data_IF_387470229443
#
_entry.id   IF_387470229443
#
_cell.length_a   1.000
_cell.length_b   1.000
_cell.length_c   1.000
_cell.angle_alpha   90.00
_cell.angle_beta   90.00
_cell.angle_gamma   90.00
#
_symmetry.space_group_name_H-M   'P 1'
#
loop_
_entity.id
_entity.type
_entity.pdbx_description
1 polymer ?
#
# COMPACT_ATOMS: atom_id res chain seq x y z
N UNK A 1 -13.82 -71.25 11.09
CA UNK A 1 -15.17 -70.42 12.32
C UNK A 1 -14.64 -69.05 12.96
N UNK A 2 -14.53 -68.14 12.91
CA UNK A 2 -15.49 -67.45 12.57
C UNK A 2 -15.48 -66.15 11.77
N UNK A 3 -16.15 -65.78 10.92
CA UNK A 3 -16.63 -64.33 10.35
C UNK A 3 -17.09 -63.45 11.08
N UNK A 4 -16.26 -62.06 10.75
CA UNK A 4 -17.62 -60.91 10.82
C UNK A 4 -17.36 -59.75 10.53
N UNK A 5 -16.27 -59.12 9.02
CA UNK A 5 -17.71 -58.12 8.52
C UNK A 5 -17.57 -56.73 9.14
N UNK A 6 -16.54 -55.61 9.21
CA UNK A 6 -16.94 -54.47 10.09
C UNK A 6 -16.97 -53.26 8.92
N UNK A 7 -17.91 -53.21 7.72
CA UNK A 7 -17.66 -52.14 7.17
C UNK A 7 -18.24 -51.20 7.64
N UNK A 8 -17.13 -49.72 7.56
CA UNK A 8 -17.35 -48.47 7.89
C UNK A 8 -17.90 -47.84 6.39
N UNK A 9 -19.09 -47.08 6.68
CA UNK A 9 -19.28 -46.49 5.54
C UNK A 9 -18.34 -45.50 4.74
N UNK A 10 -17.96 -45.07 4.09
CA UNK A 10 -17.49 -44.00 3.24
C UNK A 10 -19.05 -42.96 2.62
N UNK A 11 -19.23 -42.23 3.89
CA UNK A 11 -20.13 -41.71 3.58
C UNK A 11 -19.98 -40.17 2.85
N UNK A 12 -20.05 -39.95 1.26
CA UNK A 12 -20.37 -38.49 0.90
C UNK A 12 -20.18 -37.96 1.44
N UNK A 13 -18.95 -36.79 1.02
CA UNK A 13 -18.38 -35.49 1.56
C UNK A 13 -18.75 -34.67 -0.01
N UNK A 14 -19.12 -34.61 -0.68
CA UNK A 14 -19.53 -34.44 -1.90
C UNK A 14 -20.66 -33.28 -2.76
N UNK A 15 -20.93 -32.63 -1.72
CA UNK A 15 -22.47 -31.59 -2.29
C UNK A 15 -23.28 -30.90 -1.56
N UNK A 16 -21.45 -29.98 -1.14
CA UNK A 16 -21.73 -28.80 -0.64
C UNK A 16 -20.87 -27.01 -1.58
N UNK A 17 -20.33 -27.70 -2.88
CA UNK A 17 -19.81 -26.95 -3.38
C UNK A 17 -20.84 -26.14 -4.06
N UNK A 18 -21.35 -25.18 -3.12
CA UNK A 18 -22.46 -24.21 -3.24
C UNK A 18 -22.19 -23.46 -4.22
N UNK A 19 -22.47 -23.25 -5.74
CA UNK A 19 -22.18 -22.66 -6.58
C UNK A 19 -22.30 -20.85 -6.26
N UNK A 20 -20.63 -20.61 -5.64
CA UNK A 20 -20.53 -19.53 -5.85
C UNK A 20 -20.73 -18.61 -6.82
N UNK A 21 -21.74 -17.64 -6.29
CA UNK A 21 -22.05 -16.98 -7.81
C UNK A 21 -20.58 -16.06 -8.62
N UNK A 22 -20.38 -17.19 -9.20
CA UNK A 22 -19.93 -16.31 -10.31
C UNK A 22 -19.77 -14.81 -10.68
N UNK A 23 -19.18 -14.05 -10.06
CA UNK A 23 -19.33 -12.98 -9.56
C UNK A 23 -18.92 -12.13 -11.46
N UNK A 24 -20.05 -11.81 -12.73
CA UNK A 24 -19.83 -11.67 -13.66
C UNK A 24 -18.43 -10.34 -13.46
N UNK A 25 -17.33 -10.81 -14.32
CA UNK A 25 -15.92 -9.64 -13.87
C UNK A 25 -15.92 -9.12 -14.39
N UNK A 26 -16.03 -7.71 -14.52
CA UNK A 26 -16.25 -6.53 -15.42
C UNK A 26 -15.07 -6.63 -16.54
N UNK A 27 -15.44 -6.87 -17.81
CA UNK A 27 -14.62 -7.05 -18.62
C UNK A 27 -13.83 -6.21 -19.18
N UNK A 28 -14.43 -4.83 -18.80
CA UNK A 28 -13.73 -3.60 -19.54
C UNK A 28 -12.31 -3.47 -18.54
N UNK A 29 -11.35 -4.06 -19.83
CA UNK A 29 -9.81 -3.75 -19.81
C UNK A 29 -9.59 -2.29 -19.68
N UNK A 30 -8.44 -2.16 -18.50
CA UNK A 30 -7.96 -0.51 -18.34
C UNK A 30 -6.93 -0.88 -19.16
N UNK A 31 -6.11 -0.06 -20.56
CA UNK A 31 -5.11 0.06 -21.13
C UNK A 31 -4.43 1.23 -20.03
N UNK A 32 -5.42 2.37 -19.74
CA UNK A 32 -4.39 3.17 -19.03
C UNK A 32 -4.96 4.00 -17.76
N UNK A 33 -4.66 4.92 -16.97
CA UNK A 33 -5.07 5.49 -15.72
C UNK A 33 -5.87 7.07 -16.43
N UNK A 34 -6.89 6.94 -15.92
CA UNK A 34 -7.54 8.28 -16.19
C UNK A 34 -8.06 8.93 -14.75
N UNK A 35 -8.12 10.03 -14.41
CA UNK A 35 -8.66 11.01 -13.00
C UNK A 35 -10.32 10.20 -12.85
N UNK A 36 -11.03 10.37 -14.14
CA UNK A 36 -12.14 9.75 -13.52
C UNK A 36 -12.54 8.14 -13.50
N UNK A 37 -11.23 7.17 -13.93
CA UNK A 37 -11.52 5.91 -13.73
C UNK A 37 -10.52 5.42 -12.26
N UNK A 38 -9.71 6.56 -11.87
CA UNK A 38 -8.92 6.46 -10.50
C UNK A 38 -10.18 6.81 -9.37
N UNK A 39 -10.43 8.05 -9.97
CA UNK A 39 -11.84 8.89 -8.89
C UNK A 39 -12.87 7.44 -8.44
N UNK A 40 -13.24 7.01 -9.46
CA UNK A 40 -14.57 5.96 -9.07
C UNK A 40 -14.17 4.99 -8.04
N UNK A 41 -13.01 4.52 -8.54
CA UNK A 41 -12.05 3.49 -7.28
C UNK A 41 -12.04 3.79 -6.51
N UNK A 42 -11.38 4.69 -6.04
CA UNK A 42 -11.06 5.59 -4.15
C UNK A 42 -12.48 6.00 -4.14
N UNK A 43 -13.57 6.32 -4.64
CA UNK A 43 -14.83 6.56 -4.07
C UNK A 43 -15.34 5.12 -3.33
N UNK A 44 -15.10 4.49 -4.20
CA UNK A 44 -15.92 2.52 -3.92
C UNK A 44 -15.08 2.15 -2.42
N UNK A 45 -13.91 2.30 -2.74
CA UNK A 45 -12.73 2.62 -1.51
C UNK A 45 -13.74 3.29 -0.21
N UNK A 46 -14.40 4.32 -0.35
CA UNK A 46 -14.54 5.37 0.95
C UNK A 46 -13.20 6.61 0.80
N UNK A 47 -12.61 6.46 0.14
CA UNK A 47 -11.76 7.91 0.05
C UNK A 47 -12.58 8.95 -0.32
N UNK A 48 -12.37 10.17 0.48
CA UNK A 48 -13.09 11.49 0.80
C UNK A 48 -11.71 12.69 0.32
N UNK A 49 -12.52 13.87 0.29
CA UNK A 49 -11.69 15.42 0.00
C UNK A 49 -10.98 14.98 -1.27
N UNK A 50 -11.44 14.24 -2.31
CA UNK A 50 -10.32 13.78 -3.67
C UNK A 50 -10.34 15.04 -4.55
N UNK A 51 -9.17 15.84 -4.77
CA UNK A 51 -9.07 16.56 -5.01
C UNK A 51 -7.91 16.25 -6.68
N UNK A 52 -7.84 17.07 -7.82
CA UNK A 52 -6.77 16.86 -8.81
C UNK A 52 -5.94 18.35 -9.00
N UNK A 53 -4.97 17.95 -9.33
CA UNK A 53 -4.28 19.28 -9.92
C UNK A 53 -3.14 18.55 -10.35
N UNK A 54 -2.51 20.16 -10.98
CA UNK A 54 -1.45 20.42 -12.04
C UNK A 54 -0.18 20.55 -11.52
N UNK A 55 1.18 20.43 -11.48
CA UNK A 55 2.01 20.98 -10.82
C UNK A 55 3.31 20.62 -12.05
N UNK A 56 3.96 21.06 -12.27
CA UNK A 56 5.13 21.21 -13.33
C UNK A 56 4.46 20.22 -14.66
N UNK A 57 3.52 20.43 -14.93
CA UNK A 57 3.12 19.36 -16.06
C UNK A 57 2.62 18.26 -15.92
N UNK A 58 2.86 18.18 -14.42
CA UNK A 58 2.66 16.19 -13.86
C UNK A 58 0.86 16.74 -13.42
N UNK A 59 -0.06 15.67 -13.71
CA UNK A 59 -0.88 15.62 -12.85
C UNK A 59 -0.95 14.40 -11.50
N UNK A 60 -1.65 15.03 -10.45
CA UNK A 60 -1.68 14.47 -9.37
C UNK A 60 -3.62 14.23 -8.57
N UNK A 61 -3.51 13.33 -7.98
CA UNK A 61 -4.82 13.02 -7.21
C UNK A 61 -4.71 12.93 -5.86
N UNK A 62 -4.74 14.22 -4.94
CA UNK A 62 -4.91 13.56 -3.37
C UNK A 62 -6.21 13.26 -3.29
N UNK A 63 -5.95 12.37 -1.91
CA UNK A 63 -7.24 11.96 -1.66
C UNK A 63 -6.74 11.35 0.37
N UNK A 64 -8.23 11.40 1.06
CA UNK A 64 -8.18 11.25 2.28
C UNK A 64 -8.72 9.33 2.54
N UNK A 65 -8.46 8.83 3.58
CA UNK A 65 -8.69 7.63 3.77
C UNK A 65 -8.70 6.99 5.02
N UNK A 66 -9.75 6.60 5.20
CA UNK A 66 -9.66 6.54 7.25
C UNK A 66 -9.14 5.29 7.31
N UNK A 67 -8.03 5.06 8.46
CA UNK A 67 -7.04 3.78 8.65
C UNK A 67 -7.94 3.39 9.55
N UNK A 68 -8.36 2.39 9.87
CA UNK A 68 -8.96 1.79 11.19
C UNK A 68 -8.43 2.79 12.45
N UNK A 69 -9.55 3.19 13.27
CA UNK A 69 -9.45 3.82 14.43
C UNK A 69 -8.72 5.00 14.52
N UNK A 70 -7.93 5.37 13.22
CA UNK A 70 -7.11 6.83 13.23
C UNK A 70 -7.83 7.92 12.34
N UNK A 71 -6.88 9.32 12.40
CA UNK A 71 -7.42 10.40 11.77
C UNK A 71 -7.57 9.83 10.25
N UNK A 72 -8.18 10.11 9.37
CA UNK A 72 -7.98 10.15 8.08
C UNK A 72 -6.53 10.33 7.26
N UNK A 73 -5.96 9.21 6.78
CA UNK A 73 -4.49 9.55 6.60
C UNK A 73 -4.60 10.28 5.19
N UNK A 74 -3.83 11.28 4.51
CA UNK A 74 -3.69 11.34 3.56
C UNK A 74 -2.40 11.18 2.45
N UNK A 75 -3.67 10.78 1.27
CA UNK A 75 -2.82 9.94 -0.15
C UNK A 75 -2.56 10.75 -1.13
N UNK A 76 -1.48 10.33 -1.95
CA UNK A 76 -1.56 10.92 -3.77
C UNK A 76 -0.85 10.24 -4.19
N UNK A 77 -1.82 10.22 -5.23
CA UNK A 77 -1.69 9.59 -6.64
C UNK A 77 -0.76 10.43 -7.91
N UNK A 78 0.29 9.91 -8.61
CA UNK A 78 0.96 11.09 -9.56
C UNK A 78 0.52 9.81 -10.59
N UNK A 79 -0.06 10.73 -11.69
CA UNK A 79 -0.15 9.91 -12.98
C UNK A 79 1.22 9.55 -13.70
N UNK A 80 1.72 8.60 -14.46
CA UNK A 80 2.99 8.40 -14.89
C UNK A 80 2.62 8.05 -16.16
N UNK A 81 4.02 8.28 -17.29
CA UNK A 81 4.21 7.99 -18.37
C UNK A 81 2.40 8.69 -19.16
N UNK A 82 2.32 9.62 -19.20
CA UNK A 82 1.49 10.09 -19.71
C UNK A 82 1.02 10.32 -21.51
N UNK A 83 0.02 9.45 -21.87
CA UNK A 83 -0.34 9.82 -23.30
C UNK A 83 -1.81 10.55 -24.15
N UNK A 84 -0.99 11.77 -24.15
CA UNK A 84 -1.92 12.75 -25.10
C UNK A 84 -2.62 12.06 -25.83
N UNK A 85 -2.62 11.44 -26.59
CA UNK A 85 -3.53 10.99 -27.72
C UNK A 85 -4.52 10.05 -26.94
N UNK A 86 -4.13 9.31 -25.75
CA UNK A 86 -5.27 8.27 -25.55
C UNK A 86 -5.87 8.83 -24.13
N UNK A 87 -5.42 10.43 -24.07
CA UNK A 87 -5.73 11.09 -22.59
C UNK A 87 -5.93 9.95 -21.35
N UNK A 88 -4.56 9.24 -20.93
CA UNK A 88 -4.72 8.95 -20.02
C UNK A 88 -3.13 8.27 -19.62
N UNK A 89 -2.65 7.60 -18.69
CA UNK A 89 -1.28 7.11 -18.21
C UNK A 89 -1.06 6.11 -17.83
N UNK A 90 -0.01 5.26 -18.28
CA UNK A 90 0.41 3.62 -18.39
C UNK A 90 0.84 3.52 -16.95
N UNK A 91 0.88 4.37 -16.24
CA UNK A 91 1.75 4.27 -14.70
C UNK A 91 1.09 5.06 -13.19
N UNK A 92 0.65 4.26 -12.90
CA UNK A 92 0.20 4.96 -11.37
C UNK A 92 1.23 4.75 -10.34
N UNK A 93 1.86 6.02 -9.62
CA UNK A 93 2.61 6.30 -8.39
C UNK A 93 1.72 6.25 -7.24
N UNK A 94 1.03 5.55 -6.04
CA UNK A 94 0.69 5.32 -5.17
C UNK A 94 1.77 6.13 -3.68
N UNK A 95 1.28 6.97 -3.38
CA UNK A 95 2.79 7.37 -2.09
C UNK A 95 1.88 7.91 -0.97
N UNK A 96 2.43 7.37 0.55
CA UNK A 96 1.70 8.25 1.77
C UNK A 96 3.38 8.91 2.08
N UNK A 97 3.10 10.09 2.72
CA UNK A 97 4.49 10.50 3.29
C UNK A 97 4.03 10.52 5.24
N UNK A 98 5.04 10.25 6.05
CA UNK A 98 4.85 10.22 7.34
C UNK A 98 6.31 11.11 7.60
N UNK A 99 5.52 12.10 8.58
CA UNK A 99 6.62 12.88 9.50
C UNK A 99 7.83 12.48 10.45
N UNK A 100 8.62 12.94 10.68
CA UNK A 100 9.81 12.18 11.95
C UNK A 100 8.70 12.21 13.03
N UNK A 101 9.04 10.83 13.49
CA UNK A 101 8.36 11.00 15.11
C UNK A 101 9.72 11.90 16.31
N UNK A 102 8.51 12.50 16.67
CA UNK A 102 9.32 13.55 18.05
C UNK A 102 10.41 14.42 17.05
N UNK A 103 10.44 14.24 15.77
CA UNK A 103 11.51 14.97 15.39
C UNK A 103 12.54 14.03 15.16
N UNK A 104 13.07 12.82 15.30
CA UNK A 104 13.85 11.81 15.25
C UNK A 104 13.65 11.11 13.47
N UNK A 105 14.58 11.10 12.96
CA UNK A 105 14.28 10.41 11.78
C UNK A 105 13.70 9.11 11.91
N UNK A 106 13.47 8.19 10.88
CA UNK A 106 13.15 7.12 10.99
C UNK A 106 14.77 6.38 10.49
N UNK A 107 15.27 5.32 11.14
CA UNK A 107 16.17 4.40 11.07
C UNK A 107 16.51 3.57 9.40
N UNK A 108 17.41 3.58 8.45
CA UNK A 108 17.71 3.34 7.34
C UNK A 108 17.51 1.49 7.35
N UNK A 109 18.05 1.25 8.36
CA UNK A 109 17.52 -0.55 8.94
C UNK A 109 16.57 -1.12 8.91
N UNK A 110 15.62 0.16 9.49
CA UNK A 110 14.60 -0.49 10.02
C UNK A 110 13.31 -0.02 8.75
N UNK A 111 13.86 0.58 7.31
CA UNK A 111 13.06 0.93 6.09
C UNK A 111 13.25 -0.89 5.30
N UNK A 112 15.09 -0.78 5.61
CA UNK A 112 15.28 -2.00 4.77
C UNK A 112 14.60 -3.59 5.01
N UNK A 113 14.45 -3.79 6.67
CA UNK A 113 14.00 -4.78 7.04
C UNK A 113 12.33 -4.74 6.57
N UNK A 114 11.32 -4.09 6.86
CA UNK A 114 9.81 -3.66 6.27
C UNK A 114 10.54 -4.00 4.58
N UNK A 115 11.47 -3.43 3.64
CA UNK A 115 10.48 -3.78 2.46
C UNK A 115 11.18 -4.91 2.13
N UNK A 116 11.96 -5.64 2.90
CA UNK A 116 12.62 -7.20 2.96
C UNK A 116 11.51 -8.37 2.96
N UNK A 117 10.48 -7.70 3.91
CA UNK A 117 9.56 -7.78 4.54
C UNK A 117 7.82 -8.28 3.54
N UNK A 118 8.17 -7.08 2.60
CA UNK A 118 6.68 -6.67 2.21
C UNK A 118 7.02 -6.62 0.52
N UNK A 119 6.46 -7.24 -0.72
CA UNK A 119 6.60 -7.39 -2.27
C UNK A 119 5.88 -6.64 -2.79
N UNK A 120 4.57 -5.45 -1.96
CA UNK A 120 3.55 -4.78 -2.79
C UNK A 120 3.83 -3.83 -2.36
N UNK A 121 4.90 -2.87 -1.73
CA UNK A 121 5.14 -1.51 -1.33
C UNK A 121 7.08 -1.32 -1.30
N UNK A 122 7.07 -0.39 -1.52
CA UNK A 122 8.49 0.37 -1.05
C UNK A 122 8.46 1.30 0.38
N UNK A 123 8.98 1.45 1.06
CA UNK A 123 9.19 2.44 1.87
C UNK A 123 10.81 3.00 1.54
N UNK A 124 10.76 4.23 1.65
CA UNK A 124 11.94 5.23 1.13
C UNK A 124 12.03 6.56 2.56
N UNK A 125 12.98 6.43 2.61
CA UNK A 125 13.96 8.03 3.53
C UNK A 125 13.68 8.99 2.71
N UNK A 126 13.26 10.15 2.63
CA UNK A 126 13.37 11.77 2.05
C UNK A 126 13.66 12.68 2.98
N UNK A 127 14.27 13.78 2.28
CA UNK A 127 14.70 14.21 3.02
C UNK A 127 14.30 15.20 3.86
N UNK A 128 14.72 16.01 5.21
CA UNK A 128 14.19 15.73 6.20
C UNK A 128 13.71 15.06 7.36
N UNK A 129 14.02 13.74 7.07
CA UNK A 129 14.01 12.65 8.21
C UNK A 129 12.47 12.14 7.54
N UNK A 130 11.74 12.68 6.71
CA UNK A 130 10.55 12.19 6.65
C UNK A 130 10.27 10.41 6.11
N UNK A 131 9.64 9.55 5.96
CA UNK A 131 9.64 8.61 5.13
C UNK A 131 8.02 8.48 4.47
N UNK A 132 8.52 7.69 3.21
CA UNK A 132 7.42 7.47 2.01
C UNK A 132 7.09 6.44 2.07
N UNK A 133 5.92 5.87 1.86
CA UNK A 133 5.77 4.11 1.47
C UNK A 133 5.08 4.44 -0.39
N UNK A 134 5.72 4.04 -1.15
CA UNK A 134 5.32 4.05 -2.42
C UNK A 134 5.18 2.83 -3.61
N UNK A 135 3.91 3.02 -4.01
CA UNK A 135 3.79 1.78 -4.69
C UNK A 135 3.28 2.33 -6.69
N UNK A 136 4.37 1.68 -6.94
CA UNK A 136 4.01 1.89 -8.63
C UNK A 136 2.92 0.73 -9.01
N UNK A 137 1.78 0.85 -10.15
CA UNK A 137 1.11 0.08 -11.29
C UNK A 137 1.26 0.48 -12.39
N UNK A 138 0.91 -0.48 -12.79
CA UNK A 138 1.13 -0.23 -14.54
C UNK A 138 -0.24 -0.69 -15.24
N UNK A 139 -0.45 -0.34 -16.17
CA UNK A 139 -1.92 -0.80 -16.78
C UNK A 139 -1.09 -0.88 -18.18
N UNK A 140 -0.20 -1.17 -18.58
CA UNK A 140 0.48 -1.99 -20.19
C UNK A 140 0.12 -3.56 -19.59
N UNK A 141 -0.50 -4.18 -20.84
CA UNK A 141 -0.87 -5.04 -20.97
C UNK A 141 -2.79 -5.28 -20.58
N UNK A 142 -3.22 -4.41 -19.84
CA UNK A 142 -4.39 -4.15 -19.57
C UNK A 142 -4.86 -4.80 -17.85
N UNK A 143 -5.14 -3.82 -17.35
CA UNK A 143 -5.95 -4.47 -15.79
C UNK A 143 -7.16 -4.25 -15.94
N UNK A 144 -8.19 -5.09 -14.88
CA UNK A 144 -9.61 -4.96 -15.18
C UNK A 144 -9.82 -3.92 -14.04
N UNK A 145 -11.10 -2.92 -13.69
CA UNK A 145 -11.74 -1.98 -12.99
C UNK A 145 -11.32 -2.37 -11.48
N UNK A 146 -11.77 -4.11 -11.23
CA UNK A 146 -11.51 -4.39 -9.79
C UNK A 146 -10.63 -4.55 -9.30
N UNK A 147 -9.44 -5.06 -10.34
CA UNK A 147 -7.87 -5.03 -10.26
C UNK A 147 -7.38 -3.75 -9.72
N UNK A 148 -7.47 -2.38 -10.44
CA UNK A 148 -7.34 -1.26 -9.89
C UNK A 148 -7.95 -1.05 -8.37
N UNK A 149 -9.12 -1.53 -7.94
CA UNK A 149 -9.85 -0.77 -6.76
C UNK A 149 -9.07 -1.83 -5.81
N UNK A 150 -8.73 -3.01 -6.27
CA UNK A 150 -7.91 -4.31 -5.22
C UNK A 150 -6.65 -3.41 -4.81
N UNK A 151 -5.83 -3.23 -5.78
CA UNK A 151 -4.38 -2.98 -5.78
C UNK A 151 -4.65 -1.39 -5.08
N UNK A 152 -5.62 -0.38 -5.20
CA UNK A 152 -5.56 0.69 -4.44
C UNK A 152 -5.82 0.23 -2.66
N UNK A 153 -6.52 -0.71 -2.37
CA UNK A 153 -7.16 -0.95 -0.92
C UNK A 153 -5.92 -1.97 -0.54
N UNK A 154 -5.11 -2.76 -1.40
CA UNK A 154 -3.90 -2.99 -0.72
C UNK A 154 -3.00 -1.77 -0.18
N UNK A 155 -2.57 -1.35 -1.04
CA UNK A 155 -1.95 -0.04 -0.85
C UNK A 155 -2.45 0.70 0.59
N UNK A 156 -3.60 0.65 0.48
CA UNK A 156 -4.06 1.63 1.83
C UNK A 156 -4.43 1.01 3.10
N UNK A 157 -3.77 -0.72 2.96
CA UNK A 157 -3.42 -1.42 4.41
C UNK A 157 -2.00 -1.29 4.87
N UNK A 158 -1.07 -1.00 3.84
CA UNK A 158 0.01 -0.70 3.93
C UNK A 158 0.32 0.57 5.64
N UNK A 159 0.03 1.48 5.11
CA UNK A 159 0.72 2.28 6.59
C UNK A 159 0.02 1.51 8.09
N UNK A 160 -0.82 0.52 8.40
CA UNK A 160 -0.96 -0.03 9.34
C UNK A 160 0.18 -0.86 9.65
N UNK A 161 0.79 -1.81 8.57
CA UNK A 161 1.18 -3.04 8.53
C UNK A 161 3.05 -2.14 8.86
N UNK A 162 3.26 -1.40 8.22
CA UNK A 162 4.02 -0.36 8.37
C UNK A 162 4.75 0.05 9.90
N UNK A 163 3.68 0.83 10.55
CA UNK A 163 3.54 1.01 12.05
C UNK A 163 3.60 -0.10 12.99
N UNK A 164 3.08 -1.64 12.48
CA UNK A 164 3.33 -2.55 13.22
C UNK A 164 4.69 -3.01 12.87
N UNK A 165 5.31 -2.91 11.76
CA UNK A 165 6.66 -3.48 11.82
C UNK A 165 7.84 -2.67 13.09
N UNK A 166 7.21 -1.16 12.36
CA UNK A 166 8.33 -0.36 13.53
C UNK A 166 8.04 -0.34 14.77
N UNK A 167 6.49 -0.45 15.30
CA UNK A 167 6.90 -1.39 17.17
C UNK A 167 7.64 -2.25 17.37
N UNK A 168 7.30 -3.27 17.16
CA UNK A 168 8.43 -4.78 16.80
C UNK A 168 9.61 -4.55 16.49
N UNK A 169 10.40 -3.98 15.88
CA UNK A 169 11.54 -3.49 15.61
C UNK A 169 12.03 -2.77 17.14
N UNK A 170 11.32 -2.13 17.14
CA UNK A 170 11.82 -1.09 18.76
C UNK A 170 11.63 -1.60 19.94
N UNK A 171 10.89 -2.56 19.92
CA UNK A 171 11.07 -3.71 21.20
C UNK A 171 12.26 -4.74 20.89
N UNK A 172 12.60 -4.76 20.00
CA UNK A 172 14.04 -6.15 19.50
C UNK A 172 14.98 -4.83 20.05
N UNK A 173 15.69 -3.93 20.09
CA UNK A 173 15.87 -2.87 19.38
C UNK A 173 16.48 -2.61 21.51
N UNK A 174 14.93 -2.55 22.03
CA UNK A 174 14.79 -1.81 23.67
C UNK A 174 15.51 -3.31 24.47
N UNK A 175 15.67 -4.70 23.89
CA UNK A 175 15.89 -5.64 24.44
C UNK A 175 17.44 -6.07 23.81
N UNK A 176 18.11 -5.50 23.24
CA UNK A 176 19.27 -5.69 22.13
C UNK A 176 20.35 -5.12 22.92
N UNK A 177 21.05 -5.59 23.78
CA UNK A 177 22.42 -5.44 24.39
C UNK A 177 23.46 -4.12 23.62
N UNK A 178 23.73 -3.30 23.77
CA UNK A 178 24.22 -2.42 22.67
C UNK A 178 25.79 -2.79 22.01
N UNK A 179 25.37 -3.55 20.76
CA UNK A 179 26.28 -3.64 20.00
C UNK A 179 27.13 -1.94 19.28
N UNK A 180 27.95 -1.83 19.55
CA UNK A 180 28.61 -1.04 18.78
C UNK A 180 28.60 -0.84 17.26
N UNK A 181 28.85 0.16 16.86
CA UNK A 181 28.98 0.62 15.31
C UNK A 181 29.60 -0.64 14.34
N UNK A 182 28.89 -0.76 13.42
CA UNK A 182 29.22 -1.28 12.04
C UNK A 182 28.34 -0.33 11.16
N UNK A 183 29.36 0.77 10.36
CA UNK A 183 28.89 1.02 8.99
C UNK A 183 28.87 0.11 8.05
N UNK A 184 27.90 0.20 7.21
CA UNK A 184 28.11 -0.29 5.61
C UNK A 184 27.41 0.59 4.32
N UNK A 185 27.90 1.36 3.39
CA UNK A 185 27.82 1.24 1.80
C UNK A 185 26.74 1.64 1.76
N UNK A 186 26.66 3.16 0.89
CA UNK A 186 26.02 3.49 -0.17
C UNK A 186 25.55 3.06 -0.73
N UNK A 187 24.25 2.49 -1.69
CA UNK A 187 23.51 2.62 -2.40
C UNK A 187 23.62 3.85 -3.52
N UNK A 188 24.15 3.86 -4.14
CA UNK A 188 23.64 4.97 -5.23
C UNK A 188 22.84 5.09 -6.68
N UNK A 189 22.01 4.67 -6.80
CA UNK A 189 21.27 5.71 -8.28
C UNK A 189 19.93 5.47 -8.27
N UNK A 190 19.27 6.43 -8.16
CA UNK A 190 18.15 6.58 -9.04
C UNK A 190 18.04 8.25 -8.94
N UNK A 191 18.69 8.82 -9.74
CA UNK A 191 18.67 10.47 -10.04
C UNK A 191 17.02 11.24 -10.69
N UNK A 192 16.85 12.29 -10.58
CA UNK A 192 16.13 13.08 -11.85
C UNK A 192 14.84 13.36 -11.09
N UNK A 193 14.38 12.30 -10.63
CA UNK A 193 12.42 12.98 -9.64
C UNK A 193 12.99 13.54 -8.23
N UNK A 194 13.76 13.23 -8.03
CA UNK A 194 13.90 13.67 -6.83
C UNK A 194 13.12 15.44 -6.21
N UNK A 195 12.96 15.79 -7.16
CA UNK A 195 11.84 16.53 -7.28
C UNK A 195 10.73 15.95 -7.86
N UNK A 196 9.55 15.56 -7.50
CA UNK A 196 8.27 16.16 -7.47
C UNK A 196 8.42 17.58 -5.78
N UNK A 197 9.34 18.00 -5.65
CA UNK A 197 9.79 18.31 -4.26
C UNK A 197 8.42 19.35 -3.90
N UNK A 198 8.19 18.67 -3.59
CA UNK A 198 6.73 19.45 -2.26
C UNK A 198 5.51 18.67 -2.33
N UNK A 199 5.44 17.45 -3.34
CA UNK A 199 4.59 17.05 -3.28
C UNK A 199 3.47 18.09 -4.02
N UNK A 200 3.95 18.98 -4.78
CA UNK A 200 3.73 19.87 -4.79
C UNK A 200 2.75 20.76 -3.99
N UNK A 201 3.07 21.31 -2.92
CA UNK A 201 2.71 22.97 -2.40
C UNK A 201 1.26 22.77 -1.29
N UNK A 202 0.63 21.01 -1.40
CA UNK A 202 -0.54 21.00 -0.85
C UNK A 202 -0.79 20.25 0.47
N UNK A 203 0.47 19.67 0.56
CA UNK A 203 0.17 19.31 1.65
C UNK A 203 0.57 19.67 3.21
N UNK A 204 -0.14 20.85 3.72
CA UNK A 204 0.17 21.44 4.68
C UNK A 204 0.07 20.21 6.29
N UNK A 205 -0.54 18.93 5.90
CA UNK A 205 -0.77 18.44 7.05
C UNK A 205 -0.46 16.70 6.81
N UNK A 206 1.43 16.87 7.23
CA UNK A 206 2.11 15.65 7.26
C UNK A 206 1.39 14.27 7.97
N UNK A 207 1.29 12.92 8.19
CA UNK A 207 0.25 12.07 8.82
C UNK A 207 1.11 12.13 9.43
N UNK A 208 1.54 11.68 10.83
CA UNK A 208 1.69 10.77 11.77
C UNK A 208 1.81 9.49 12.10
N UNK A 209 2.96 8.19 12.17
CA UNK A 209 2.57 6.86 11.74
C UNK A 209 2.48 6.32 13.54
N UNK A 210 2.67 7.10 14.38
CA UNK A 210 2.11 6.91 15.90
C UNK A 210 0.93 7.09 15.95
N UNK A 211 0.03 7.52 14.94
CA UNK A 211 -1.72 7.77 15.24
C UNK A 211 -1.83 6.68 14.57
N UNK A 212 -1.50 6.17 14.25
CA UNK A 212 -1.85 4.42 13.27
C UNK A 212 -2.37 3.63 14.38
N UNK A 213 -3.88 3.22 14.82
CA UNK A 213 -4.10 2.56 16.03
C UNK A 213 -3.57 0.66 15.31
N UNK A 214 -3.67 -0.07 16.23
CA UNK A 214 -3.10 -1.33 15.91
C UNK A 214 -4.57 -1.68 15.51
N UNK A 215 -3.98 -2.62 13.90
CA UNK A 215 -5.46 -4.28 13.52
C UNK A 215 -5.02 -4.38 14.54
N UNK A 216 -6.29 -5.07 15.57
CA UNK A 216 -6.39 -5.87 16.88
C UNK A 216 -5.93 -7.38 15.73
N UNK A 217 -4.84 -8.06 16.56
CA UNK A 217 -3.83 -9.08 15.76
C UNK A 217 -4.97 -10.07 15.85
N UNK A 218 -5.64 -10.19 14.59
CA UNK A 218 -6.56 -11.45 14.18
C UNK A 218 -6.41 -12.48 14.93
N UNK A 219 -6.88 -13.07 15.48
CA UNK A 219 -7.24 -14.23 16.55
C UNK A 219 -7.44 -15.05 15.29
N UNK A 220 -6.43 -15.86 15.10
CA UNK A 220 -6.37 -17.03 14.23
C UNK A 220 -7.18 -18.10 14.59
N UNK A 221 -8.16 -18.35 13.67
CA UNK A 221 -9.64 -19.21 14.56
C UNK A 221 -8.24 -20.86 14.09
N UNK A 222 -8.18 -21.45 15.60
CA UNK A 222 -7.78 -22.77 15.72
C UNK A 222 -8.86 -23.93 15.55
#
# INVERSE_FOLDING_TARGET
>A
MVKLLGKFAAASLCAALSALPLQAQDKTVLTHFSEPVVEKALKALGATDIKHTVSDGQRFTSYRMNSAGADPLNYILAYRVCDAAKKGCLGLLNSIMFNPIEGKPYGIQQVNTFNQSRIFTSAMLMKGGMLALVRYQISDGGITHANLQKNLEIFTQMPAQLADHFRNDRAIEANAIPAGEAALHTVSALSEHAAALDLAAGLSAGNQLQAIPQEPASKTAQ
#
